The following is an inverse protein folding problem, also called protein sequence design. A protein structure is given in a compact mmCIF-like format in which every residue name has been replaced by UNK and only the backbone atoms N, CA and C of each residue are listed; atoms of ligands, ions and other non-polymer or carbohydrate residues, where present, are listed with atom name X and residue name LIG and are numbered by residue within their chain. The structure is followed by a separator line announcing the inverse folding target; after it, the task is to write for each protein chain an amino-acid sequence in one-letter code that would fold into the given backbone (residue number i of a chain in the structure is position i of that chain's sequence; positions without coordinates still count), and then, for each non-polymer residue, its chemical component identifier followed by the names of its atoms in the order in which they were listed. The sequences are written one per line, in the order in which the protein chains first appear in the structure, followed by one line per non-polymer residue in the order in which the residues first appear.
data_IF_066906809999
#
_entry.id   IF_066906809999
#
_cell.length_a   1.000
_cell.length_b   1.000
_cell.length_c   1.000
_cell.angle_alpha   90.00
_cell.angle_beta   90.00
_cell.angle_gamma   90.00
#
_symmetry.space_group_name_H-M   'P 1'
#
loop_
_entity.id
_entity.type
_entity.pdbx_description
1 polymer ?
#
# COMPACT_ATOMS: atom_id res chain seq x y z
N UNK A 1 63.99 -3.90 -50.78
CA UNK A 1 64.69 -4.33 -49.45
C UNK A 1 63.16 -4.82 -48.32
N UNK A 2 63.75 -6.07 -48.14
CA UNK A 2 62.84 -7.15 -48.05
C UNK A 2 62.87 -6.32 -45.98
N UNK A 3 61.82 -6.29 -45.38
CA UNK A 3 61.71 -6.00 -44.00
C UNK A 3 60.35 -6.98 -43.49
N UNK A 4 60.45 -8.20 -43.31
CA UNK A 4 59.27 -9.23 -42.70
C UNK A 4 58.94 -8.80 -40.91
N UNK A 5 58.17 -8.59 -41.06
CA UNK A 5 57.77 -8.07 -39.24
C UNK A 5 56.66 -9.80 -39.08
N UNK A 6 57.45 -10.45 -38.32
CA UNK A 6 56.87 -11.64 -38.02
C UNK A 6 55.94 -11.01 -36.49
N UNK A 7 54.21 -11.40 -36.62
CA UNK A 7 53.28 -11.11 -36.00
C UNK A 7 53.07 -12.29 -35.12
N UNK A 8 53.78 -11.92 -33.53
CA UNK A 8 53.89 -12.93 -32.82
C UNK A 8 52.92 -12.61 -31.97
N UNK A 9 51.61 -13.17 -31.94
CA UNK A 9 50.32 -13.73 -31.17
C UNK A 9 50.33 -13.71 -29.84
N UNK A 10 51.01 -13.00 -28.68
CA UNK A 10 50.89 -13.31 -27.65
C UNK A 10 49.60 -13.25 -27.01
N UNK A 11 48.89 -15.06 -27.39
CA UNK A 11 47.47 -15.47 -27.04
C UNK A 11 47.60 -14.91 -24.98
N UNK A 12 47.25 -13.97 -24.66
CA UNK A 12 46.94 -13.98 -22.66
C UNK A 12 45.84 -14.70 -22.94
N UNK A 13 45.99 -15.70 -22.37
CA UNK A 13 44.22 -16.49 -21.28
C UNK A 13 44.52 -15.71 -20.30
N UNK A 14 43.77 -14.87 -20.55
CA UNK A 14 43.11 -14.09 -18.76
C UNK A 14 42.32 -15.16 -18.53
N UNK A 15 42.55 -16.26 -17.40
CA UNK A 15 41.49 -17.09 -16.54
C UNK A 15 40.40 -16.43 -16.26
N UNK A 16 39.46 -15.54 -16.51
CA UNK A 16 38.56 -15.03 -15.51
C UNK A 16 37.78 -15.73 -14.48
N UNK A 17 38.56 -15.62 -13.95
CA UNK A 17 38.25 -16.46 -12.21
C UNK A 17 37.09 -15.56 -11.77
N UNK A 18 35.94 -16.54 -11.95
CA UNK A 18 34.62 -15.86 -11.72
C UNK A 18 34.33 -16.12 -10.26
N UNK A 19 34.85 -15.17 -9.32
CA UNK A 19 34.58 -14.66 -7.86
C UNK A 19 33.06 -15.30 -7.69
N UNK A 20 32.74 -16.19 -7.47
CA UNK A 20 31.39 -16.59 -7.04
C UNK A 20 30.95 -15.34 -5.92
N UNK A 21 30.56 -14.90 -5.71
CA UNK A 21 29.78 -14.02 -4.83
C UNK A 21 29.23 -14.88 -4.03
N UNK A 22 28.83 -14.76 -3.18
CA UNK A 22 27.86 -15.57 -2.52
C UNK A 22 26.99 -14.76 -2.79
N UNK A 23 25.52 -15.24 -3.43
CA UNK A 23 24.26 -14.63 -2.94
C UNK A 23 23.80 -15.09 -1.50
N UNK A 24 23.53 -14.09 -0.77
CA UNK A 24 22.92 -14.26 0.20
C UNK A 24 21.64 -14.64 0.02
N UNK A 25 21.58 -15.57 0.77
CA UNK A 25 19.70 -15.95 0.84
C UNK A 25 19.11 -14.82 1.39
N UNK A 26 17.79 -14.14 1.09
CA UNK A 26 17.25 -13.02 1.14
C UNK A 26 16.50 -13.18 2.77
N UNK A 27 17.10 -12.70 3.90
CA UNK A 27 17.22 -12.78 4.96
C UNK A 27 15.26 -12.84 5.24
N UNK A 28 14.67 -13.73 6.44
CA UNK A 28 13.64 -13.65 6.33
C UNK A 28 12.90 -12.24 6.93
N UNK A 29 12.26 -11.51 6.19
CA UNK A 29 12.06 -10.42 6.87
C UNK A 29 10.46 -10.02 6.81
N UNK A 30 10.34 -8.96 7.68
CA UNK A 30 8.57 -8.43 7.42
C UNK A 30 8.01 -7.37 6.47
N UNK A 31 9.22 -7.25 6.00
CA UNK A 31 8.49 -6.78 4.61
C UNK A 31 8.46 -7.17 3.16
N UNK A 32 9.17 -8.59 3.12
CA UNK A 32 8.53 -10.34 2.37
C UNK A 32 7.15 -9.83 2.37
N UNK A 33 6.22 -9.59 1.24
CA UNK A 33 4.81 -10.24 0.93
C UNK A 33 4.21 -9.59 1.10
N UNK A 34 4.67 -8.28 0.89
CA UNK A 34 3.88 -6.41 0.69
C UNK A 34 3.79 -6.58 -0.95
N UNK A 35 3.10 -7.75 -1.52
CA UNK A 35 2.43 -7.34 -2.76
C UNK A 35 1.17 -6.84 -3.24
N UNK A 36 0.42 -6.87 -2.49
CA UNK A 36 -0.93 -5.78 -3.09
C UNK A 36 -0.69 -4.24 -3.16
N UNK A 37 -1.00 -3.59 -4.21
CA UNK A 37 -0.82 -2.79 -4.67
C UNK A 37 -2.43 -1.83 -4.37
N UNK A 38 -3.18 -1.41 -4.04
CA UNK A 38 -4.06 -0.12 -3.99
C UNK A 38 -4.23 0.89 -3.97
N UNK A 39 -4.96 1.53 -4.80
CA UNK A 39 -5.20 3.09 -4.82
C UNK A 39 -6.26 3.78 -3.91
N UNK A 40 -6.34 4.43 -3.07
CA UNK A 40 -7.36 5.04 -3.06
C UNK A 40 -7.62 6.40 -1.75
N UNK A 41 -8.38 7.41 -2.22
CA UNK A 41 -8.87 8.66 -1.59
C UNK A 41 -9.77 7.95 -0.27
N UNK A 42 -9.23 9.31 0.98
CA UNK A 42 -9.63 8.63 2.51
C UNK A 42 -10.56 10.23 2.79
N UNK A 43 -11.17 10.27 3.65
CA UNK A 43 -11.92 11.42 4.38
C UNK A 43 -11.27 11.88 5.63
N UNK A 44 -10.47 12.83 6.01
CA UNK A 44 -10.27 13.33 7.26
C UNK A 44 -10.88 14.82 7.07
N UNK A 45 -10.97 15.29 8.81
CA UNK A 45 -11.54 16.25 9.20
C UNK A 45 -12.63 17.09 8.22
N UNK A 46 -13.85 16.06 7.49
CA UNK A 46 -14.55 16.24 6.50
C UNK A 46 -14.30 16.76 4.74
N UNK A 47 -12.61 16.50 4.32
CA UNK A 47 -12.29 16.86 3.26
C UNK A 47 -11.57 15.78 2.37
N UNK A 48 -11.55 15.42 1.27
CA UNK A 48 -11.25 14.12 0.65
C UNK A 48 -9.91 14.58 0.21
N UNK A 49 -8.80 13.80 0.93
CA UNK A 49 -7.53 13.87 0.39
C UNK A 49 -6.94 12.44 0.24
N UNK A 50 -5.60 12.53 -0.10
CA UNK A 50 -4.78 11.28 -1.54
C UNK A 50 -5.10 11.65 -2.57
N UNK A 51 -5.21 10.83 -3.31
CA UNK A 51 -5.15 9.60 -3.03
C UNK A 51 -3.96 8.71 -2.73
N UNK A 52 -3.80 7.81 -1.49
CA UNK A 52 -2.96 6.92 -0.92
C UNK A 52 -2.67 5.62 -1.40
N UNK A 53 -1.37 5.16 -1.63
CA UNK A 53 -0.87 4.49 -1.99
C UNK A 53 -0.75 3.42 -0.85
N UNK A 54 -1.51 2.54 -0.85
CA UNK A 54 -1.53 1.00 -0.35
C UNK A 54 -0.40 0.16 -0.34
N UNK A 55 0.44 -0.24 0.35
CA UNK A 55 1.41 -1.90 0.40
C UNK A 55 0.70 -2.48 1.55
N UNK A 56 -0.11 -3.88 1.04
CA UNK A 56 -0.76 -4.54 2.04
C UNK A 56 0.15 -6.22 1.40
N UNK A 57 -0.18 -7.03 2.75
CA UNK A 57 -0.15 -8.06 3.01
C UNK A 57 -1.03 -8.85 4.00
N UNK A 58 -1.38 -10.34 3.70
CA UNK A 58 -2.50 -10.97 4.45
C UNK A 58 -1.12 -11.50 5.34
N UNK A 59 -1.69 -11.00 6.90
CA UNK A 59 -0.34 -11.58 8.08
C UNK A 59 -1.20 -13.15 8.97
N UNK A 60 -2.45 -13.56 8.70
CA UNK A 60 -3.22 -14.31 8.51
C UNK A 60 -4.35 -14.79 8.21
N UNK A 61 -4.90 -15.35 8.25
CA UNK A 61 -6.66 -15.51 7.82
C UNK A 61 -7.85 -14.56 8.00
N UNK A 62 -7.15 -13.79 9.19
CA UNK A 62 -8.59 -12.72 9.51
C UNK A 62 -7.72 -11.28 9.24
N UNK A 63 -6.33 -11.46 9.02
CA UNK A 63 -5.75 -9.88 9.21
C UNK A 63 -5.01 -9.89 7.76
N UNK A 64 -5.16 -8.88 7.19
CA UNK A 64 -4.41 -7.92 6.42
C UNK A 64 -3.82 -6.57 6.54
N UNK A 65 -2.57 -6.13 7.00
CA UNK A 65 -1.78 -4.84 7.28
C UNK A 65 -1.65 -4.19 6.17
N UNK A 66 -1.44 -3.04 6.10
CA UNK A 66 -1.12 -2.04 4.35
C UNK A 66 -0.44 -1.18 5.06
N UNK A 67 0.91 -0.77 4.06
CA UNK A 67 1.53 0.26 4.93
C UNK A 67 1.15 1.68 3.81
N UNK A 68 0.82 2.59 3.53
CA UNK A 68 0.43 3.64 2.74
C UNK A 68 1.30 4.85 2.76
N UNK A 69 1.23 5.24 1.57
CA UNK A 69 2.21 6.25 1.11
C UNK A 69 1.78 7.28 0.13
N UNK A 70 2.29 8.68 0.04
CA UNK A 70 1.35 9.79 -0.27
C UNK A 70 1.91 9.89 -2.05
N UNK A 71 2.84 8.40 -2.21
CA UNK A 71 3.07 8.28 -3.37
C UNK A 71 3.48 7.19 -3.89
N UNK A 72 4.10 7.25 -5.33
CA UNK A 72 4.43 5.45 -5.95
C UNK A 72 6.12 5.94 -5.97
N UNK A 73 6.90 7.17 -5.15
CA UNK A 73 8.14 7.49 -5.47
C UNK A 73 8.91 7.03 -4.93
N UNK A 74 10.47 6.58 -4.87
CA UNK A 74 11.41 5.95 -3.95
C UNK A 74 11.34 6.05 -2.55
N UNK A 75 11.09 7.47 -2.50
CA UNK A 75 11.01 8.38 -1.49
C UNK A 75 9.76 9.21 -0.65
N UNK A 76 8.60 8.66 -1.09
CA UNK A 76 7.24 8.54 -0.76
C UNK A 76 7.16 8.73 1.06
N UNK A 77 6.89 9.63 1.25
CA UNK A 77 6.17 9.67 2.85
C UNK A 77 5.34 8.49 3.03
N UNK A 78 5.88 7.44 4.13
CA UNK A 78 4.68 6.56 5.05
C UNK A 78 3.81 7.56 5.60
N UNK A 79 2.39 8.25 5.07
CA UNK A 79 1.68 8.79 5.90
C UNK A 79 0.83 8.06 6.68
N UNK A 80 0.19 6.80 6.72
CA UNK A 80 -0.87 6.31 6.80
C UNK A 80 -0.14 4.64 7.41
N UNK A 81 -1.04 4.01 8.52
CA UNK A 81 -1.76 2.70 8.16
C UNK A 81 -2.65 1.78 8.22
N UNK A 82 -2.79 0.99 7.28
CA UNK A 82 -4.48 0.38 7.63
C UNK A 82 -4.33 -1.27 7.84
N UNK A 83 -5.11 -1.54 8.88
CA UNK A 83 -5.11 -2.66 9.33
C UNK A 83 -6.87 -3.26 8.39
N UNK A 84 -7.22 -4.21 7.56
CA UNK A 84 -8.23 -4.67 7.34
C UNK A 84 -8.46 -6.32 7.97
N UNK A 85 -9.90 -6.00 8.65
CA UNK A 85 -10.14 -6.95 9.56
C UNK A 85 -10.90 -8.19 9.12
N UNK A 86 -11.38 -9.24 9.57
CA UNK A 86 -12.55 -9.96 9.17
C UNK A 86 -13.65 -9.56 9.92
N UNK A 87 -14.90 -9.28 9.01
CA UNK A 87 -16.04 -8.25 9.50
C UNK A 87 -16.57 -9.14 11.06
N UNK A 88 -15.68 -10.67 11.08
CA UNK A 88 -16.53 -11.55 12.04
C UNK A 88 -15.41 -11.21 13.33
N UNK A 89 -14.11 -10.78 13.31
CA UNK A 89 -13.33 -10.92 14.33
C UNK A 89 -13.27 -9.21 14.54
N UNK A 90 -13.44 -8.05 13.90
CA UNK A 90 -13.48 -6.74 14.07
C UNK A 90 -14.97 -6.23 15.05
N UNK A 91 -16.25 -7.21 14.44
CA UNK A 91 -17.45 -6.74 14.78
C UNK A 91 -17.47 -7.60 16.40
N UNK A 92 -16.66 -8.62 16.64
CA UNK A 92 -16.73 -9.20 18.20
C UNK A 92 -15.44 -8.95 19.05
N UNK A 93 -14.37 -8.32 18.60
CA UNK A 93 -13.20 -8.02 19.32
C UNK A 93 -13.22 -6.44 19.83
N UNK A 94 -13.71 -5.76 19.26
CA UNK A 94 -13.87 -4.09 19.46
C UNK A 94 -15.37 -3.81 19.70
N UNK A 95 -15.49 -2.68 20.77
CA UNK A 95 -16.44 -1.93 21.08
C UNK A 95 -16.74 -1.24 20.16
N UNK A 96 -18.33 -1.33 20.19
CA UNK A 96 -19.36 -1.02 18.98
C UNK A 96 -19.25 0.63 19.35
N UNK A 97 -19.49 1.22 19.61
CA UNK A 97 -18.80 2.59 19.71
C UNK A 97 -17.70 2.73 18.97
N UNK A 98 -16.56 1.87 18.83
CA UNK A 98 -15.63 2.45 18.44
C UNK A 98 -15.39 1.66 16.37
N UNK A 99 -16.05 0.56 16.33
CA UNK A 99 -16.28 0.26 15.14
C UNK A 99 -17.16 1.15 14.28
N UNK A 100 -18.34 2.18 14.91
CA UNK A 100 -18.97 2.43 14.21
C UNK A 100 -18.23 4.18 14.47
N UNK A 101 -17.70 4.07 14.81
CA UNK A 101 -16.74 5.66 14.78
C UNK A 101 -15.52 5.67 13.91
N UNK A 102 -14.43 4.73 14.29
CA UNK A 102 -13.23 4.58 13.45
C UNK A 102 -13.29 3.15 12.29
N UNK A 103 -14.41 2.51 12.18
CA UNK A 103 -13.78 1.70 11.25
C UNK A 103 -15.01 1.77 10.00
N UNK A 104 -14.63 1.15 8.90
CA UNK A 104 -14.81 1.30 7.21
C UNK A 104 -15.55 -0.08 6.55
N UNK A 105 -16.58 -0.41 6.59
CA UNK A 105 -17.11 -1.56 5.62
C UNK A 105 -15.94 -1.54 4.24
N UNK A 106 -15.26 -2.22 3.63
CA UNK A 106 -14.62 -2.87 2.68
C UNK A 106 -15.69 -2.71 1.80
N UNK A 107 -16.53 -3.88 1.39
CA UNK A 107 -17.47 -4.28 0.52
C UNK A 107 -18.08 -3.00 0.15
N UNK A 108 -18.38 -2.05 0.73
CA UNK A 108 -19.35 -0.86 0.52
C UNK A 108 -18.49 0.20 -0.14
N UNK A 109 -17.18 0.40 0.72
CA UNK A 109 -16.35 1.10 -0.35
C UNK A 109 -15.78 0.35 -1.69
N UNK A 110 -15.71 -0.53 -1.78
CA UNK A 110 -15.21 -1.46 -3.51
C UNK A 110 -17.02 -0.98 -4.68
N UNK A 111 -17.97 -1.23 -4.04
CA UNK A 111 -19.33 -0.89 -4.52
C UNK A 111 -19.13 0.82 -5.34
N UNK A 112 -18.66 1.16 -4.37
CA UNK A 112 -18.48 2.89 -5.16
C UNK A 112 -17.79 3.08 -5.70
N UNK A 113 -16.89 2.09 -6.57
CA UNK A 113 -15.97 2.30 -7.10
C UNK A 113 -14.41 3.22 -7.08
N UNK A 114 -14.07 3.87 -5.65
CA UNK A 114 -13.42 4.68 -5.03
C UNK A 114 -12.03 3.92 -5.37
N UNK A 115 -11.83 2.71 -5.06
CA UNK A 115 -10.29 2.07 -5.19
C UNK A 115 -10.51 1.34 -6.53
N UNK A 116 -8.59 1.60 -6.63
CA UNK A 116 -7.94 1.09 -7.87
C UNK A 116 -7.02 -0.02 -7.20
N UNK A 117 -7.38 -1.31 -7.93
CA UNK A 117 -6.65 -2.50 -7.62
C UNK A 117 -5.54 -2.11 -8.88
N UNK A 118 -4.12 -1.89 -8.21
CA UNK A 118 -2.89 -1.53 -9.22
C UNK A 118 -2.22 -2.57 -9.60
N UNK A 119 -1.90 -3.95 -8.21
CA UNK A 119 -1.44 -4.81 -8.13
C UNK A 119 -2.53 -6.22 -7.69
N UNK A 120 -2.44 -7.58 -7.90
CA UNK A 120 -2.32 -7.71 -9.21
C UNK A 120 -2.98 -7.09 -10.77
N UNK A 121 -2.46 -7.07 -11.52
CA UNK A 121 -3.30 -6.73 -12.86
C UNK A 121 -3.88 -7.60 -13.73
N UNK A 122 -3.63 -9.06 -13.42
CA UNK A 122 -4.72 -9.49 -14.39
C UNK A 122 -6.60 -9.43 -13.75
N UNK A 123 -7.25 -9.24 -14.63
CA UNK A 123 -8.65 -8.81 -14.39
C UNK A 123 -9.25 -9.75 -13.04
N UNK A 124 -8.99 -11.48 -13.24
CA UNK A 124 -9.50 -12.48 -12.59
C UNK A 124 -8.55 -12.10 -11.11
N UNK A 125 -7.73 -11.91 -11.04
CA UNK A 125 -6.60 -11.94 -9.62
C UNK A 125 -7.56 -10.38 -9.00
N UNK A 126 -7.68 -9.56 -10.01
CA UNK A 126 -7.79 -8.45 -9.12
C UNK A 126 -9.42 -8.76 -8.48
N UNK A 127 -10.50 -9.24 -9.61
CA UNK A 127 -11.57 -9.33 -8.62
C UNK A 127 -11.95 -10.27 -7.82
N UNK A 128 -10.75 -11.54 -7.67
CA UNK A 128 -10.39 -12.66 -6.09
C UNK A 128 -10.05 -11.85 -4.97
N UNK A 129 -9.15 -10.81 -5.44
CA UNK A 129 -8.48 -9.44 -4.26
C UNK A 129 -10.22 -8.72 -4.07
N UNK A 130 -10.68 -8.12 -4.85
CA UNK A 130 -12.27 -7.73 -4.22
C UNK A 130 -13.13 -8.23 -3.51
N UNK A 131 -13.58 -9.82 -3.95
CA UNK A 131 -14.37 -10.41 -3.30
C UNK A 131 -13.73 -10.99 -1.68
N UNK A 132 -12.48 -11.04 -1.48
CA UNK A 132 -11.49 -11.30 -0.48
C UNK A 132 -12.03 -9.97 0.54
N UNK A 133 -10.87 -9.41 -0.07
CA UNK A 133 -11.32 -7.59 1.05
C UNK A 133 -12.65 -7.16 1.19
N UNK A 134 -13.90 -7.49 0.55
CA UNK A 134 -15.53 -7.15 0.52
C UNK A 134 -15.58 -7.91 2.01
N UNK A 135 -14.51 -8.69 2.68
CA UNK A 135 -15.21 -9.44 3.73
C UNK A 135 -14.62 -9.18 4.67
N UNK A 136 -14.53 -8.00 4.94
CA UNK A 136 -13.77 -7.13 6.24
C UNK A 136 -14.20 -5.82 6.25
N UNK A 137 -13.33 -5.35 7.88
CA UNK A 137 -13.72 -4.21 7.76
C UNK A 137 -12.32 -3.22 8.05
N UNK A 138 -12.56 -2.03 7.65
CA UNK A 138 -10.96 -1.04 7.65
C UNK A 138 -10.98 -0.23 8.70
N UNK A 139 -9.70 -0.36 9.22
CA UNK A 139 -8.98 1.23 10.35
C UNK A 139 -7.84 1.56 9.46
N UNK A 140 -7.94 3.19 9.65
CA UNK A 140 -6.68 3.93 9.07
C UNK A 140 -6.21 4.53 10.21
N UNK A 141 -4.75 4.66 10.42
CA UNK A 141 -4.27 5.45 11.29
C UNK A 141 -3.49 6.12 10.74
N UNK A 142 -3.93 7.90 10.21
CA UNK A 142 -3.42 9.19 9.90
C UNK A 142 -2.16 9.36 10.91
N UNK A 143 -0.73 9.14 10.06
CA UNK A 143 0.09 9.56 10.99
C UNK A 143 0.71 10.88 11.07
N UNK A 144 0.41 11.36 9.47
CA UNK A 144 1.45 12.33 8.70
C UNK A 144 0.44 13.74 8.36
N UNK A 145 0.40 14.64 9.68
CA UNK A 145 -0.33 16.02 9.65
C UNK A 145 -0.67 16.36 8.34
N UNK A 146 -1.28 17.00 7.47
CA UNK A 146 -1.22 18.01 6.34
C UNK A 146 -0.88 18.68 6.43
N UNK A 147 0.44 18.96 5.50
CA UNK A 147 1.38 20.51 5.67
C UNK A 147 2.35 20.05 6.56
N UNK A 148 2.79 19.45 7.18
CA UNK A 148 3.68 19.09 8.49
C UNK A 148 4.72 18.18 7.78
N UNK A 149 6.03 19.17 8.28
CA UNK A 149 7.20 18.79 7.65
C UNK A 149 7.79 17.35 8.16
N UNK A 150 7.60 16.95 9.52
CA UNK A 150 7.40 14.86 10.30
C UNK A 150 6.46 15.59 10.57
N UNK A 151 6.20 13.74 11.24
CA UNK A 151 5.17 13.56 12.12
C UNK A 151 5.77 14.11 13.64
N UNK A 152 4.41 14.98 14.29
CA UNK A 152 4.47 15.10 15.43
C UNK A 152 3.44 14.78 16.73
N UNK A 153 3.46 13.40 16.21
CA UNK A 153 2.74 12.71 17.55
C UNK A 153 1.30 12.10 17.50
N UNK A 154 0.49 13.04 16.45
CA UNK A 154 -1.06 13.06 16.71
C UNK A 154 -1.30 12.27 15.04
N UNK A 155 -2.37 11.51 15.56
CA UNK A 155 -2.64 10.16 15.18
C UNK A 155 -4.59 10.77 14.63
N UNK A 156 -4.26 11.04 13.32
CA UNK A 156 -5.85 10.57 12.94
C UNK A 156 -6.63 9.15 12.68
N UNK A 157 -7.79 9.38 12.60
CA UNK A 157 -8.58 8.14 12.10
C UNK A 157 -9.22 8.85 10.41
N UNK A 158 -8.86 7.64 9.65
CA UNK A 158 -9.00 8.36 8.38
C UNK A 158 -10.27 7.61 8.03
N UNK A 159 -11.51 8.24 6.93
CA UNK A 159 -12.28 7.26 6.44
C UNK A 159 -12.61 6.74 5.28
N UNK A 160 -12.80 5.77 4.41
CA UNK A 160 -13.29 5.94 3.19
C UNK A 160 -14.25 6.84 2.70
N UNK A 161 -14.55 7.10 1.52
CA UNK A 161 -14.97 7.97 1.23
C UNK A 161 -16.67 7.71 1.08
N UNK A 162 -16.59 6.23 0.85
CA UNK A 162 -17.84 5.87 0.33
C UNK A 162 -18.86 5.43 1.88
N UNK A 163 -17.98 4.91 2.31
CA UNK A 163 -18.35 5.15 4.10
C UNK A 163 -18.86 6.21 4.64
N UNK A 164 -17.96 7.42 4.75
CA UNK A 164 -18.38 8.42 4.96
C UNK A 164 -19.53 9.23 4.22
N UNK A 165 -19.49 9.28 3.01
CA UNK A 165 -20.76 9.85 2.27
C UNK A 165 -22.21 9.20 3.01
N UNK A 166 -22.15 7.72 2.63
CA UNK A 166 -23.48 6.95 3.51
C UNK A 166 -23.72 7.84 4.91
N UNK A 167 -22.85 7.46 6.43
CA UNK A 167 -23.42 8.32 7.31
C UNK A 167 -23.84 9.56 7.16
N UNK A 168 -22.57 10.58 6.08
CA UNK A 168 -22.79 11.95 6.67
C UNK A 168 -23.40 13.32 5.40
N UNK A 169 -23.53 12.02 4.01
CA UNK A 169 -24.01 12.77 3.30
C UNK A 169 -22.95 12.94 2.15
N UNK A 170 -22.84 13.47 0.90
CA UNK A 170 -21.69 13.62 -0.23
C UNK A 170 -21.28 15.42 0.02
N UNK A 171 -19.84 14.94 -0.28
CA UNK A 171 -18.81 15.94 0.66
C UNK A 171 -18.77 16.36 -1.19
N UNK A 172 -19.27 17.78 -1.20
CA UNK A 172 -19.35 18.82 -2.05
C UNK A 172 -18.04 19.08 -2.51
N UNK A 173 -18.20 19.33 -4.10
CA UNK A 173 -17.16 19.83 -4.77
C UNK A 173 -16.41 20.97 -4.29
N UNK A 174 -17.06 22.35 -3.25
CA UNK A 174 -16.87 23.05 -2.89
C UNK A 174 -16.43 23.32 -1.50
N UNK A 175 -15.92 22.33 -1.17
CA UNK A 175 -15.45 22.11 0.04
C UNK A 175 -13.89 22.64 0.22
N UNK A 176 -13.37 23.00 -0.43
CA UNK A 176 -11.47 23.37 -0.78
C UNK A 176 -11.52 24.62 -0.91
N UNK A 177 -12.34 25.73 -0.68
CA UNK A 177 -12.50 26.67 -0.73
C UNK A 177 -13.16 27.47 1.16
N UNK A 178 -11.85 27.43 1.72
CA UNK A 178 -11.82 27.99 3.35
C UNK A 178 -10.44 28.30 3.17
#
# INVERSE_FOLDING_TARGET
MKISKICVLVSSLITASLLSVPVLAADKNPLSGYTIHVVAPHVMDGEIIGPFHHYCKPINDDVIQCILFDSTEPNARLTEIEYMVSKKLARSAIPKWSHTQNWHDHKQEIETGRVAIVNPSDPKEQKGLADYVAGTDGIIFHLWPKDAPIPDGSVGIAQSVGHWEELHGKIGKDATKK
#
